data_IF_227186088364
#
_entry.id   IF_227186088364
#
_cell.length_a   1.000
_cell.length_b   1.000
_cell.length_c   1.000
_cell.angle_alpha   90.00
_cell.angle_beta   90.00
_cell.angle_gamma   90.00
#
_symmetry.space_group_name_H-M   'P 1'
#
loop_
_entity.id
_entity.type
_entity.pdbx_description
1 polymer ?
#
# COMPACT_ATOMS: atom_id res chain seq x y z
N UNK A 1 0.38 -13.32 -11.03
CA UNK A 1 1.57 -13.19 -10.01
C UNK A 1 0.83 -14.13 -9.16
N UNK A 2 1.29 -15.50 -9.16
CA UNK A 2 0.69 -16.64 -8.50
C UNK A 2 1.46 -16.88 -6.97
N UNK A 3 2.43 -16.23 -6.77
CA UNK A 3 2.79 -16.27 -5.23
C UNK A 3 3.34 -15.02 -4.78
N UNK A 4 2.88 -13.42 -4.61
CA UNK A 4 3.21 -12.57 -3.80
C UNK A 4 2.32 -12.76 -2.56
N UNK A 5 3.41 -13.00 -1.13
CA UNK A 5 2.76 -13.36 0.00
C UNK A 5 2.39 -11.98 0.51
N UNK A 6 2.21 -12.27 2.03
CA UNK A 6 2.37 -11.00 3.05
C UNK A 6 3.40 -10.79 3.94
N UNK A 7 4.60 -11.93 3.80
CA UNK A 7 6.11 -11.55 4.24
C UNK A 7 6.61 -10.92 3.13
N UNK A 8 6.46 -11.06 1.67
CA UNK A 8 7.31 -9.86 0.70
C UNK A 8 6.67 -9.02 0.92
N UNK A 9 5.45 -8.84 0.65
CA UNK A 9 5.17 -7.29 1.09
C UNK A 9 5.58 -6.22 2.39
N UNK A 10 5.31 -7.50 3.21
CA UNK A 10 5.66 -6.48 4.77
C UNK A 10 7.26 -6.23 4.41
N UNK A 11 8.16 -7.23 3.88
CA UNK A 11 9.37 -6.92 3.91
C UNK A 11 9.86 -5.74 2.92
N UNK A 12 9.07 -5.76 1.94
CA UNK A 12 9.20 -4.46 0.80
C UNK A 12 8.67 -3.21 1.33
N UNK A 13 7.81 -3.26 2.51
CA UNK A 13 7.38 -1.95 3.54
C UNK A 13 8.48 -1.57 4.15
N UNK A 14 8.67 -2.45 4.56
CA UNK A 14 10.26 -2.66 5.88
C UNK A 14 11.15 -1.45 4.80
N UNK A 15 11.79 -2.20 3.94
CA UNK A 15 12.70 -1.57 2.83
C UNK A 15 12.48 -0.59 2.55
N UNK A 16 11.26 0.24 2.64
CA UNK A 16 11.03 1.61 2.24
C UNK A 16 9.93 1.31 0.86
N UNK A 17 9.91 0.27 0.45
CA UNK A 17 9.30 0.56 -1.16
C UNK A 17 7.78 0.62 -1.14
N UNK A 18 7.18 1.53 -1.99
CA UNK A 18 5.80 1.94 -2.11
C UNK A 18 5.21 1.06 -2.59
N UNK A 19 3.87 0.67 -2.21
CA UNK A 19 3.22 -0.40 -2.66
C UNK A 19 1.79 0.30 -2.99
N UNK A 20 1.56 -0.02 -4.74
CA UNK A 20 0.42 0.24 -5.34
C UNK A 20 -0.09 -1.11 -5.63
N UNK A 21 -1.36 -0.77 -4.79
CA UNK A 21 -2.40 -1.67 -4.89
C UNK A 21 -4.31 -0.80 -4.98
N UNK A 22 -5.28 -2.19 -5.81
CA UNK A 22 -6.77 -1.99 -5.99
C UNK A 22 -7.16 -2.36 -4.97
N UNK A 23 -7.88 -1.48 -3.79
CA UNK A 23 -8.63 -2.28 -3.31
C UNK A 23 -10.17 -1.55 -2.89
N UNK A 24 -10.96 -2.66 -3.07
CA UNK A 24 -12.78 -2.09 -3.16
C UNK A 24 -13.47 -0.59 -4.38
N UNK A 25 -12.32 -1.28 -5.80
CA UNK A 25 -12.23 -0.38 -6.82
C UNK A 25 -11.71 0.87 -7.04
N UNK A 26 -10.74 0.85 -5.90
CA UNK A 26 -10.11 2.11 -5.74
C UNK A 26 -8.59 2.25 -5.60
N UNK A 27 -7.69 3.04 -6.59
CA UNK A 27 -6.17 2.64 -6.49
C UNK A 27 -5.60 3.30 -5.28
N UNK A 28 -4.64 2.44 -4.74
CA UNK A 28 -4.04 3.06 -2.93
C UNK A 28 -2.48 3.19 -3.79
N UNK A 29 -1.88 4.07 -2.60
CA UNK A 29 -0.21 3.96 -2.28
C UNK A 29 -0.41 3.43 -1.56
N UNK A 30 0.47 2.40 -0.56
CA UNK A 30 0.66 2.03 0.52
C UNK A 30 2.12 2.21 0.88
N UNK A 31 2.73 3.34 2.23
CA UNK A 31 4.27 3.14 2.51
C UNK A 31 4.00 3.20 3.68
N UNK A 32 5.06 2.27 4.56
CA UNK A 32 5.75 2.69 5.81
C UNK A 32 5.80 4.24 6.70
N UNK A 33 5.49 4.81 7.70
CA UNK A 33 5.55 5.78 7.86
C UNK A 33 6.23 6.36 9.13
N UNK A 34 5.89 4.88 10.51
CA UNK A 34 7.29 4.60 11.33
C UNK A 34 6.81 3.23 11.77
N UNK A 35 7.09 2.31 13.01
CA UNK A 35 6.91 1.52 13.39
C UNK A 35 5.52 1.01 13.68
N UNK A 36 4.83 0.11 13.07
CA UNK A 36 3.79 -0.22 13.16
C UNK A 36 2.80 0.33 12.45
N UNK A 37 3.04 1.81 11.72
CA UNK A 37 2.03 2.69 11.23
C UNK A 37 2.62 2.40 9.60
N UNK A 38 1.34 2.68 8.86
CA UNK A 38 1.50 2.33 7.09
C UNK A 38 0.58 3.60 7.39
N UNK A 39 1.00 4.93 6.30
CA UNK A 39 -0.08 5.44 5.64
C UNK A 39 -0.54 4.87 4.28
N UNK A 40 -1.88 4.89 4.29
CA UNK A 40 -2.65 4.21 2.76
C UNK A 40 -2.91 6.00 2.32
N UNK A 41 -2.74 6.39 0.50
CA UNK A 41 -3.33 7.20 0.18
C UNK A 41 -3.94 6.68 -1.21
N UNK A 42 -5.06 7.45 -1.09
CA UNK A 42 -5.96 7.29 -2.50
C UNK A 42 -5.45 7.79 -3.79
N UNK A 43 -5.47 7.52 -4.73
CA UNK A 43 -4.66 7.84 -6.09
C UNK A 43 -5.70 8.31 -7.03
N UNK A 44 -7.24 7.40 -6.86
CA UNK A 44 -7.96 7.67 -7.75
C UNK A 44 -9.03 8.96 -7.46
N UNK A 45 -8.70 9.63 -8.23
CA UNK A 45 -9.60 10.83 -8.34
C UNK A 45 -11.53 10.57 -8.52
N UNK A 46 -12.25 9.81 -7.95
CA UNK A 46 -13.36 9.86 -8.40
C UNK A 46 -14.44 10.76 -7.65
N UNK A 47 -14.94 11.66 -8.53
CA UNK A 47 -15.42 13.11 -8.21
C UNK A 47 -16.87 12.97 -6.90
N UNK A 48 -17.02 11.48 -6.39
CA UNK A 48 -18.00 11.05 -5.54
C UNK A 48 -17.55 10.03 -4.55
N UNK A 49 -16.34 9.93 -4.58
CA UNK A 49 -15.66 8.92 -3.64
C UNK A 49 -15.39 9.31 -1.67
N UNK A 50 -16.54 8.22 -1.29
CA UNK A 50 -16.44 8.97 0.15
C UNK A 50 -15.46 8.32 0.87
N UNK A 51 -14.47 7.67 0.35
CA UNK A 51 -13.15 7.61 1.46
C UNK A 51 -12.41 8.15 1.35
N UNK A 52 -11.54 8.36 2.66
CA UNK A 52 -10.28 9.35 2.71
C UNK A 52 -9.37 9.48 1.71
N UNK A 53 -8.65 10.37 1.39
CA UNK A 53 -7.81 10.21 0.56
C UNK A 53 -6.50 10.48 1.12
N UNK A 54 -6.42 9.65 2.74
CA UNK A 54 -4.96 9.44 3.27
C UNK A 54 -6.04 8.77 4.76
N UNK A 55 -5.27 7.54 4.90
CA UNK A 55 -5.50 6.89 6.14
C UNK A 55 -4.19 6.44 6.94
N UNK A 56 -4.24 6.44 8.01
CA UNK A 56 -3.39 5.56 8.69
C UNK A 56 -3.64 4.34 8.87
N UNK A 57 -3.29 3.24 8.69
CA UNK A 57 -3.18 1.83 9.19
C UNK A 57 -2.03 1.39 10.12
N UNK A 58 -2.79 0.04 10.76
CA UNK A 58 -1.96 -0.92 11.55
C UNK A 58 -1.35 -1.90 10.31
N UNK A 59 -0.43 -2.66 11.04
CA UNK A 59 0.30 -3.69 10.87
C UNK A 59 -1.19 -4.61 10.14
N UNK A 60 -1.95 -5.10 11.57
CA UNK A 60 -2.58 -5.71 11.65
C UNK A 60 -3.80 -5.61 10.42
N UNK A 61 -4.33 -4.21 10.48
CA UNK A 61 -5.29 -4.12 9.27
C UNK A 61 -4.83 -4.46 8.08
N UNK A 62 -3.44 -3.78 7.55
CA UNK A 62 -2.95 -4.45 6.46
C UNK A 62 -2.40 -6.04 6.41
N UNK A 63 -2.69 -6.97 7.28
CA UNK A 63 -2.43 -7.79 6.98
C UNK A 63 -4.07 -8.25 6.54
N UNK A 64 -5.17 -7.64 7.09
CA UNK A 64 -6.83 -8.17 6.79
C UNK A 64 -7.15 -7.62 5.34
N UNK A 65 -6.25 -6.63 4.95
CA UNK A 65 -7.20 -6.31 3.81
C UNK A 65 -5.68 -7.30 2.42
N UNK A 66 -4.95 -7.28 2.68
CA UNK A 66 -3.92 -7.99 1.56
C UNK A 66 -4.42 -9.40 0.64
N UNK A 67 -5.37 -10.24 1.64
CA UNK A 67 -6.19 -10.93 0.77
C UNK A 67 -7.21 -10.29 -0.31
N UNK A 68 -7.09 -9.31 0.12
CA UNK A 68 -8.54 -8.78 -1.22
C UNK A 68 -7.84 -7.20 -1.78
N UNK A 69 -6.66 -7.45 -1.80
CA UNK A 69 -5.61 -6.58 -2.71
C UNK A 69 -5.57 -6.61 -4.22
N UNK A 70 -5.61 -6.22 -5.23
CA UNK A 70 -5.74 -6.15 -6.46
C UNK A 70 -4.38 -5.74 -7.37
N UNK A 71 -4.36 -6.02 -8.42
CA UNK A 71 -3.01 -5.27 -9.53
C UNK A 71 -1.65 -4.45 -7.98
N UNK A 72 -1.10 -5.72 -7.90
CA UNK A 72 -0.24 -5.06 -6.74
C UNK A 72 1.09 -4.88 -7.38
N UNK A 73 1.74 -3.35 -7.53
CA UNK A 73 2.98 -3.05 -7.68
C UNK A 73 3.67 -2.80 -6.81
N UNK A 74 5.08 -3.03 -6.92
CA UNK A 74 5.78 -2.07 -5.86
C UNK A 74 6.84 -1.06 -6.40
N UNK A 75 6.90 -0.10 -6.33
CA UNK A 75 8.03 0.81 -6.51
C UNK A 75 9.14 1.30 -5.45
N UNK A 76 10.02 0.98 -6.67
CA UNK A 76 11.39 1.94 -5.61
C UNK A 76 11.27 3.28 -5.26
N UNK A 77 11.02 3.89 -4.07
CA UNK A 77 11.24 5.35 -4.14
C UNK A 77 12.70 5.64 -4.48
N UNK A 78 13.11 6.01 -5.31
CA UNK A 78 13.85 6.28 -6.11
C UNK A 78 15.69 6.07 -4.79
N UNK A 79 16.37 4.98 -5.45
CA UNK A 79 17.39 5.67 -5.30
C UNK A 79 17.89 6.94 -6.76
N UNK A 80 17.61 7.90 -5.99
CA UNK A 80 18.42 9.13 -7.21
C UNK A 80 20.19 9.39 -6.94
N UNK A 81 20.64 8.95 -7.66
CA UNK A 81 22.29 9.26 -7.63
C UNK A 81 22.72 10.30 -6.48
N UNK A 82 23.63 10.15 -5.90
CA UNK A 82 24.65 10.77 -5.39
C UNK A 82 26.00 10.06 -5.14
#
# INVERSE_FOLDING_TARGET
>A
MENYTFEQMWLDLKNGYQIYYTYVGNRYLLFKTAENCYTQKLLSEHKKNPQPRMLMLTLKRVREMFPHMEDIEYKVSGIGEN
#
